data_IF_415553544466
#
_entry.id   IF_415553544466
#
_cell.length_a   1.000
_cell.length_b   1.000
_cell.length_c   1.000
_cell.angle_alpha   90.00
_cell.angle_beta   90.00
_cell.angle_gamma   90.00
#
_symmetry.space_group_name_H-M   'P 1'
#
loop_
_entity.id
_entity.type
_entity.pdbx_description
1 polymer ?
#
# COMPACT_ATOMS: atom_id res chain seq x y z
N UNK A 1 2.28 -16.58 -7.58
CA UNK A 1 3.07 -16.48 -8.62
C UNK A 1 4.88 -16.26 -7.79
N UNK A 2 6.18 -16.39 -8.42
CA UNK A 2 7.23 -16.09 -7.52
C UNK A 2 8.26 -14.68 -8.70
N UNK A 3 8.85 -14.20 -8.06
CA UNK A 3 9.58 -13.00 -8.54
C UNK A 3 8.99 -12.55 -9.74
N UNK A 4 7.87 -12.01 -8.84
CA UNK A 4 7.34 -10.46 -9.51
C UNK A 4 7.99 -9.48 -9.30
N UNK A 5 7.73 -8.67 -10.73
CA UNK A 5 7.63 -7.28 -10.36
C UNK A 5 6.74 -6.44 -10.82
N UNK A 6 5.83 -5.22 -10.26
CA UNK A 6 4.71 -4.93 -10.82
C UNK A 6 5.48 -2.86 -10.84
N UNK A 7 5.26 -2.14 -11.91
CA UNK A 7 5.86 -0.96 -10.90
C UNK A 7 5.06 0.22 -12.22
N UNK A 8 4.85 0.91 -11.77
CA UNK A 8 4.47 2.55 -12.73
C UNK A 8 3.48 2.18 -13.67
N UNK A 9 2.67 1.32 -12.31
CA UNK A 9 1.31 0.77 -13.20
C UNK A 9 -0.09 1.54 -12.38
N UNK A 10 -1.41 1.80 -13.20
CA UNK A 10 -2.53 2.49 -12.32
C UNK A 10 -3.37 1.19 -12.39
N UNK A 11 -4.29 0.94 -11.14
CA UNK A 11 -4.76 -0.18 -10.86
C UNK A 11 -6.30 0.63 -10.61
N UNK A 12 -7.37 0.80 -11.68
CA UNK A 12 -8.56 2.10 -10.79
C UNK A 12 -9.70 0.99 -11.06
N UNK A 13 -10.38 -0.21 -11.07
CA UNK A 13 -11.88 -0.29 -11.04
C UNK A 13 -12.97 0.60 -11.62
N UNK A 14 -13.42 1.27 -10.49
CA UNK A 14 -14.50 2.33 -10.78
C UNK A 14 -15.67 1.64 -10.27
N UNK A 15 -16.68 2.53 -9.87
CA UNK A 15 -17.78 1.96 -9.33
C UNK A 15 -18.40 0.97 -10.87
N UNK A 16 -18.57 1.40 -12.03
CA UNK A 16 -19.12 0.94 -13.15
C UNK A 16 -19.06 -0.08 -13.30
N UNK A 17 -18.24 -1.02 -12.81
CA UNK A 17 -17.90 -2.42 -13.00
C UNK A 17 -18.91 -3.38 -11.80
N UNK A 18 -19.42 -2.85 -10.85
CA UNK A 18 -19.77 -3.38 -9.52
C UNK A 18 -20.80 -4.46 -9.80
N UNK A 19 -21.41 -4.09 -10.72
CA UNK A 19 -22.36 -4.85 -11.56
C UNK A 19 -21.84 -6.40 -12.31
N UNK A 20 -21.18 -6.21 -13.37
CA UNK A 20 -20.08 -7.09 -13.70
C UNK A 20 -19.12 -8.27 -13.38
N UNK A 21 -18.23 -7.33 -12.44
CA UNK A 21 -17.14 -8.16 -11.93
C UNK A 21 -17.56 -8.54 -9.84
N UNK A 22 -18.61 -8.65 -9.85
CA UNK A 22 -19.23 -8.48 -8.41
C UNK A 22 -19.06 -7.08 -7.52
N UNK A 23 -19.60 -6.87 -6.05
CA UNK A 23 -19.28 -6.14 -5.76
C UNK A 23 -18.29 -5.69 -4.43
N UNK A 24 -17.13 -7.20 -4.82
CA UNK A 24 -16.11 -6.67 -4.20
C UNK A 24 -14.70 -6.75 -4.83
N UNK A 25 -14.26 -6.02 -5.41
CA UNK A 25 -13.31 -5.42 -6.61
C UNK A 25 -12.35 -4.55 -5.49
N UNK A 26 -10.94 -5.21 -5.40
CA UNK A 26 -9.37 -4.70 -5.23
C UNK A 26 -8.97 -4.18 -6.21
N UNK A 27 -8.14 -2.77 -6.08
CA UNK A 27 -7.73 -2.40 -7.18
C UNK A 27 -6.19 -3.29 -7.21
N UNK A 28 -5.78 -3.67 -6.10
CA UNK A 28 -4.33 -4.86 -6.17
C UNK A 28 -5.29 -6.27 -5.02
N UNK A 29 -5.11 -7.13 -6.06
CA UNK A 29 -5.41 -8.55 -4.95
C UNK A 29 -4.13 -9.44 -4.93
N UNK A 30 -3.31 -9.82 -4.20
CA UNK A 30 -2.09 -11.25 -4.17
C UNK A 30 -2.15 -11.83 -2.85
N UNK A 31 -2.10 -13.15 -3.30
CA UNK A 31 -2.09 -14.56 -2.39
C UNK A 31 -0.97 -15.18 -2.43
N UNK A 32 -0.49 -15.70 -1.39
CA UNK A 32 1.30 -16.76 -2.14
C UNK A 32 1.79 -16.05 -2.75
N UNK A 33 2.53 -15.41 -2.97
CA UNK A 33 3.11 -14.51 -3.67
C UNK A 33 4.70 -14.45 -2.95
N UNK A 34 5.36 -15.13 -3.58
CA UNK A 34 6.90 -15.03 -3.34
C UNK A 34 7.59 -14.29 -4.01
N UNK A 35 8.96 -13.38 -3.33
CA UNK A 35 9.78 -12.77 -3.65
C UNK A 35 9.19 -11.28 -5.07
N UNK A 36 8.08 -10.53 -4.47
CA UNK A 36 7.48 -10.05 -4.85
C UNK A 36 7.80 -8.15 -4.88
N UNK A 37 8.10 -7.19 -5.52
CA UNK A 37 8.28 -5.82 -5.68
C UNK A 37 6.62 -5.42 -6.76
N UNK A 38 6.57 -4.47 -5.51
CA UNK A 38 5.20 -3.05 -6.04
C UNK A 38 5.87 -2.09 -6.26
N UNK A 39 6.50 -1.46 -7.01
CA UNK A 39 6.97 -0.19 -7.25
C UNK A 39 6.38 0.83 -7.99
N UNK A 40 6.21 2.50 -6.97
CA UNK A 40 5.73 3.55 -7.88
C UNK A 40 4.41 3.11 -8.97
N UNK A 41 3.61 2.26 -8.42
CA UNK A 41 1.81 2.02 -8.67
C UNK A 41 1.08 2.90 -8.10
N UNK A 42 0.17 3.42 -8.77
CA UNK A 42 -1.41 3.78 -8.31
C UNK A 42 -2.43 3.19 -8.03
N UNK A 43 -3.07 3.11 -6.94
CA UNK A 43 -4.35 2.14 -6.79
C UNK A 43 -5.17 3.26 -6.29
N UNK A 44 -6.67 2.96 -6.82
CA UNK A 44 -8.08 3.61 -6.30
C UNK A 44 -9.01 3.65 -7.22
N UNK A 45 -10.21 3.61 -6.37
CA UNK A 45 -11.39 3.94 -6.86
C UNK A 45 -11.64 2.09 -6.70
N UNK A 46 -12.03 1.64 -5.95
CA UNK A 46 -12.37 0.34 -5.69
C UNK A 46 -12.98 -0.13 -4.42
N UNK A 47 -13.75 -1.01 -4.81
CA UNK A 47 -15.01 -1.05 -4.24
C UNK A 47 -14.99 -1.93 -2.54
N UNK A 48 -13.77 -2.41 -2.42
CA UNK A 48 -13.41 -3.10 -1.24
C UNK A 48 -12.09 -2.50 -1.12
N UNK A 49 -11.09 -3.66 -0.80
CA UNK A 49 -9.85 -2.76 -0.92
C UNK A 49 -9.28 -2.23 -1.63
N UNK A 50 -8.62 -1.40 -1.56
CA UNK A 50 -7.39 -0.92 -2.50
C UNK A 50 -6.31 -1.50 -2.64
N UNK A 51 -5.55 -2.35 -2.03
CA UNK A 51 -4.43 -3.11 -1.88
C UNK A 51 -4.57 -4.30 -0.88
N UNK A 52 -4.31 -5.39 -0.93
CA UNK A 52 -4.23 -7.04 -0.37
C UNK A 52 -3.35 -7.61 -0.63
N UNK A 53 -2.25 -7.94 0.19
CA UNK A 53 -1.28 -8.81 0.01
C UNK A 53 -1.25 -9.77 1.28
N UNK A 54 -2.10 -10.54 0.55
CA UNK A 54 -1.86 -12.04 1.43
C UNK A 54 -0.65 -13.21 1.91
N UNK A 55 -0.50 -13.93 2.96
CA UNK A 55 0.71 -14.80 2.90
C UNK A 55 1.58 -14.32 2.15
N UNK A 56 1.99 -13.12 1.59
CA UNK A 56 3.01 -13.06 0.47
C UNK A 56 4.53 -13.41 1.34
N UNK A 57 5.50 -13.23 0.98
CA UNK A 57 6.68 -13.85 1.50
C UNK A 57 7.89 -13.04 0.40
N UNK A 58 8.80 -12.33 1.20
CA UNK A 58 10.21 -11.47 0.86
C UNK A 58 9.47 -10.51 -0.27
N UNK A 59 8.95 -9.76 0.33
CA UNK A 59 8.08 -8.76 -0.47
C UNK A 59 8.57 -7.50 -0.31
N UNK A 60 8.46 -6.34 -1.29
CA UNK A 60 8.91 -5.08 -1.26
C UNK A 60 7.22 -4.08 -1.61
N UNK A 61 6.41 -3.49 -1.19
CA UNK A 61 5.95 -2.27 -1.85
C UNK A 61 6.07 -1.13 -1.10
N UNK A 62 6.25 -0.33 -2.33
CA UNK A 62 6.94 1.02 -1.99
C UNK A 62 6.65 1.95 -3.04
N UNK A 63 6.80 3.64 -2.89
CA UNK A 63 6.44 4.64 -3.72
C UNK A 63 5.37 4.63 -4.06
N UNK A 64 4.40 3.86 -3.83
CA UNK A 64 2.60 3.74 -4.42
C UNK A 64 1.93 4.88 -3.71
N UNK A 65 0.69 5.23 -4.56
CA UNK A 65 -0.40 5.99 -3.80
C UNK A 65 -1.55 4.65 -3.69
N UNK A 66 -1.94 4.72 -2.28
CA UNK A 66 -2.90 3.77 -2.36
C UNK A 66 -3.97 5.33 -1.64
N UNK A 67 -5.43 5.12 -2.77
CA UNK A 67 -6.51 6.21 -2.31
C UNK A 67 -7.25 6.32 -2.92
N UNK A 68 -8.29 7.01 -2.06
CA UNK A 68 -9.95 6.92 -2.87
C UNK A 68 -10.79 5.56 -3.09
N UNK A 69 -10.31 4.88 -2.01
CA UNK A 69 -11.47 3.80 -2.00
C UNK A 69 -13.12 4.37 -1.63
N UNK A 70 -13.79 3.54 -2.64
CA UNK A 70 -15.34 3.92 -3.01
C UNK A 70 -16.31 3.68 -1.80
N UNK A 71 -16.89 4.40 -1.27
CA UNK A 71 -17.32 4.30 0.25
C UNK A 71 -18.74 4.35 0.25
N UNK A 72 -19.67 4.36 -1.09
CA UNK A 72 -20.80 4.06 -1.51
C UNK A 72 -20.81 3.55 -2.80
N UNK A 73 -20.35 2.55 -3.00
CA UNK A 73 -20.02 2.02 -4.37
C UNK A 73 -20.76 0.79 -4.70
N UNK A 74 -22.15 0.39 -4.33
CA UNK A 74 -23.15 -0.59 -4.41
C UNK A 74 -22.15 -1.86 -3.38
N UNK A 75 -21.48 -1.66 -2.77
CA UNK A 75 -21.08 -3.01 -2.14
C UNK A 75 -22.09 -3.81 -1.17
N UNK A 76 -22.51 -5.28 -1.13
CA UNK A 76 -23.24 -5.48 -0.54
C UNK A 76 -23.20 -5.39 0.70
N UNK A 77 -22.14 -5.26 1.41
CA UNK A 77 -22.02 -5.12 3.15
C UNK A 77 -22.37 -3.62 3.35
N UNK A 78 -22.80 -2.97 2.02
CA UNK A 78 -23.25 -1.40 2.46
C UNK A 78 -22.34 -0.25 2.54
N UNK A 79 -21.69 0.73 3.31
CA UNK A 79 -20.19 1.73 3.40
C UNK A 79 -19.13 0.70 3.25
N UNK A 80 -18.50 0.53 2.01
CA UNK A 80 -17.42 -0.27 2.22
C UNK A 80 -16.67 0.82 1.29
N UNK A 81 -15.06 0.82 1.57
CA UNK A 81 -14.44 1.54 0.77
C UNK A 81 -13.27 1.69 1.85
N UNK A 82 -12.17 0.84 1.47
CA UNK A 82 -11.01 1.00 2.26
C UNK A 82 -9.45 0.83 2.02
N UNK A 83 -8.70 0.89 2.53
CA UNK A 83 -7.07 1.07 1.95
C UNK A 83 -6.76 -0.17 1.58
N UNK A 84 -6.46 -0.82 2.76
CA UNK A 84 -5.99 -2.28 2.26
C UNK A 84 -5.56 -2.99 3.72
N UNK A 85 -5.40 -4.65 2.96
CA UNK A 85 -4.42 -5.69 4.17
C UNK A 85 -3.74 -5.76 3.66
N UNK A 86 -2.63 -5.19 4.68
CA UNK A 86 -0.87 -5.57 4.46
C UNK A 86 -0.59 -6.73 5.56
N UNK A 87 -0.12 -7.51 4.36
CA UNK A 87 0.18 -8.98 5.41
C UNK A 87 1.45 -9.57 4.12
N UNK A 88 1.81 -10.79 4.96
CA UNK A 88 2.97 -11.49 4.39
C UNK A 88 3.70 -11.35 5.53
N UNK A 89 5.14 -12.66 4.82
CA UNK A 89 6.04 -12.86 5.82
C UNK A 89 7.65 -12.26 5.10
N UNK A 90 8.08 -11.22 6.02
CA UNK A 90 9.45 -10.98 5.39
C UNK A 90 8.84 -9.88 4.51
N UNK A 91 7.78 -8.45 4.98
CA UNK A 91 7.23 -7.85 4.06
C UNK A 91 7.57 -6.53 4.33
N UNK A 92 7.84 -5.45 3.22
CA UNK A 92 8.27 -4.18 3.46
C UNK A 92 7.34 -2.98 3.10
N UNK A 93 6.55 -2.82 3.36
CA UNK A 93 5.82 -1.70 3.00
C UNK A 93 6.25 0.16 3.28
N UNK A 94 7.41 0.46 2.32
CA UNK A 94 7.65 2.38 2.80
C UNK A 94 7.33 3.17 1.44
N UNK A 95 7.55 4.21 2.07
CA UNK A 95 7.36 5.18 1.28
C UNK A 95 6.26 5.24 0.56
N UNK A 96 5.06 4.83 1.04
CA UNK A 96 3.71 5.03 0.36
C UNK A 96 2.85 5.85 0.66
N UNK A 97 2.02 6.65 -0.10
CA UNK A 97 1.30 7.87 0.59
C UNK A 97 -0.44 6.91 0.42
N UNK A 98 -0.97 6.66 2.13
CA UNK A 98 -2.63 5.82 1.73
C UNK A 98 -3.13 7.30 1.83
N UNK A 99 -4.18 7.22 1.86
CA UNK A 99 -4.99 8.77 1.60
C UNK A 99 -6.61 8.17 1.20
N UNK A 100 -6.99 9.02 2.24
CA UNK A 100 -9.03 8.97 1.65
C UNK A 100 -9.91 7.81 1.99
N UNK A 101 -9.26 6.91 2.69
CA UNK A 101 -9.65 5.60 3.15
C UNK A 101 -10.77 5.63 4.76
N UNK A 102 -12.28 5.18 4.61
CA UNK A 102 -12.28 5.37 5.93
C UNK A 102 -12.03 4.42 6.78
N UNK A 103 -11.36 3.46 6.38
CA UNK A 103 -10.50 2.35 7.01
C UNK A 103 -9.83 1.18 6.75
N UNK A 104 -9.15 0.49 7.37
CA UNK A 104 -8.09 -0.06 6.95
C UNK A 104 -6.81 0.75 6.31
N UNK A 105 -5.98 1.17 7.20
CA UNK A 105 -5.10 2.36 6.86
C UNK A 105 -3.57 2.26 7.24
N UNK A 106 -3.00 0.77 7.01
CA UNK A 106 -4.21 -0.04 6.33
C UNK A 106 -4.28 -0.99 7.47
N UNK A 107 -5.44 -2.22 7.64
CA UNK A 107 -5.41 -3.28 8.16
C UNK A 107 -3.99 -4.12 8.24
N UNK A 108 -3.49 -4.33 9.34
CA UNK A 108 -2.32 -5.64 9.59
C UNK A 108 -2.85 -6.85 9.79
N UNK A 109 -2.45 -8.01 8.83
CA UNK A 109 -2.73 -9.35 9.07
C UNK A 109 -3.86 -9.35 8.19
N UNK A 110 -5.04 -10.01 9.24
CA UNK A 110 -6.21 -10.46 8.60
C UNK A 110 -6.23 -11.72 8.02
N UNK A 111 -5.73 -12.57 8.66
CA UNK A 111 -5.88 -14.33 7.80
C UNK A 111 -5.43 -14.63 7.08
N UNK A 112 -4.37 -13.42 6.39
CA UNK A 112 -3.19 -13.38 5.65
C UNK A 112 -2.01 -14.24 5.88
N UNK A 113 -2.09 -14.33 7.27
CA UNK A 113 -0.72 -14.74 8.02
C UNK A 113 -0.90 -16.46 8.35
N UNK A 114 -1.75 -17.09 7.84
CA UNK A 114 -2.28 -18.27 8.26
C UNK A 114 -2.61 -18.33 9.96
N UNK A 115 -3.01 -19.06 10.05
CA UNK A 115 -3.78 -19.73 11.43
C UNK A 115 -2.16 -20.45 11.55
N UNK A 116 -1.40 -20.70 12.44
CA UNK A 116 -0.40 -21.17 12.87
C UNK A 116 -0.95 -22.78 13.49
N UNK A 117 -2.07 -22.79 13.42
CA UNK A 117 -2.27 -23.98 13.99
C UNK A 117 -3.30 -24.61 12.75
N UNK A 118 -3.62 -24.12 11.32
CA UNK A 118 -4.49 -24.63 10.60
C UNK A 118 -3.61 -24.54 8.86
N UNK A 119 -2.22 -23.30 8.58
CA UNK A 119 -1.68 -23.40 8.03
C UNK A 119 -0.09 -23.67 7.76
N UNK A 120 0.02 -24.16 9.13
CA UNK A 120 1.58 -24.77 9.19
C UNK A 120 2.36 -23.80 9.44
N UNK A 121 1.66 -22.60 9.94
CA UNK A 121 2.10 -20.99 9.96
C UNK A 121 3.35 -20.87 10.75
N UNK A 122 4.21 -20.21 10.45
CA UNK A 122 5.14 -19.14 10.97
C UNK A 122 4.38 -18.11 10.81
N UNK A 123 5.02 -17.20 12.34
CA UNK A 123 4.65 -15.78 12.59
C UNK A 123 5.24 -14.78 11.50
N UNK A 124 4.57 -14.22 10.96
CA UNK A 124 5.05 -13.39 10.11
C UNK A 124 5.54 -11.94 10.60
N UNK A 125 6.37 -11.66 9.76
CA UNK A 125 7.28 -10.37 10.07
C UNK A 125 6.97 -8.99 9.27
N UNK A 126 6.74 -7.74 9.55
CA UNK A 126 6.30 -6.53 8.82
C UNK A 126 6.79 -5.77 9.22
N UNK A 127 7.44 -5.12 8.34
CA UNK A 127 7.60 -3.36 8.28
C UNK A 127 6.80 -2.43 7.50
N UNK A 128 6.56 -1.37 8.39
CA UNK A 128 5.99 0.07 7.68
C UNK A 128 6.43 1.34 8.21
N UNK A 129 7.21 1.30 7.46
CA UNK A 129 7.81 2.55 7.36
C UNK A 129 8.15 3.61 6.25
N UNK A 130 8.27 4.71 6.81
CA UNK A 130 7.92 6.08 6.18
C UNK A 130 7.09 6.24 5.05
N UNK A 131 5.85 6.01 5.20
CA UNK A 131 4.98 6.06 5.03
C UNK A 131 4.01 7.19 5.18
N UNK A 132 2.96 7.48 4.33
CA UNK A 132 2.31 9.30 4.69
C UNK A 132 1.52 8.46 4.62
N UNK A 133 -0.22 8.86 5.88
CA UNK A 133 -1.24 8.02 6.29
C UNK A 133 -1.78 9.29 6.09
N UNK A 134 -2.69 10.11 5.45
CA UNK A 134 -3.94 10.91 5.14
C UNK A 134 -4.91 10.67 5.15
N UNK A 135 -5.94 11.89 5.87
CA UNK A 135 -7.45 11.67 6.18
C UNK A 135 -8.31 10.13 6.19
N UNK A 136 -7.59 9.27 7.18
CA UNK A 136 -8.67 8.47 7.84
C UNK A 136 -9.61 8.63 8.22
N UNK A 137 -10.65 7.21 8.60
CA UNK A 137 -11.91 7.61 9.09
C UNK A 137 -12.14 6.82 9.79
N UNK A 138 -12.30 5.68 10.40
CA UNK A 138 -12.79 5.23 11.54
C UNK A 138 -11.03 5.08 12.23
N UNK A 139 -10.23 4.27 11.61
CA UNK A 139 -8.91 4.00 11.93
C UNK A 139 -8.16 4.34 11.26
N UNK A 140 -6.68 4.57 11.59
CA UNK A 140 -5.43 4.20 11.49
C UNK A 140 -5.10 3.10 11.11
N UNK A 141 -3.57 2.40 10.92
CA UNK A 141 -3.24 1.53 11.44
C UNK A 141 -3.98 0.46 12.16
N UNK A 142 -4.05 -0.73 11.51
CA UNK A 142 -4.85 -1.83 13.31
C UNK A 142 -4.48 -3.49 12.62
N UNK A 143 -5.16 -3.84 13.74
CA UNK A 143 -4.97 -5.46 13.35
C UNK A 143 -3.68 -6.28 14.16
N UNK A 144 -3.25 -6.90 13.52
CA UNK A 144 -1.31 -7.63 13.43
C UNK A 144 -1.89 -9.03 14.38
N UNK A 145 -3.42 -9.95 14.11
CA UNK A 145 -2.98 -11.45 14.77
C UNK A 145 -2.06 -11.88 13.91
N UNK A 146 -1.41 -12.36 14.74
CA UNK A 146 -0.27 -13.37 14.64
C UNK A 146 1.26 -13.37 13.57
N UNK A 147 1.13 -11.31 13.95
CA UNK A 147 2.48 -10.66 12.88
C UNK A 147 3.19 -10.50 13.76
N UNK A 148 4.19 -9.90 13.83
CA UNK A 148 5.25 -9.16 14.53
C UNK A 148 5.60 -7.90 13.26
N UNK A 149 4.80 -6.76 13.63
CA UNK A 149 5.35 -5.47 13.19
C UNK A 149 5.95 -4.43 13.65
N UNK A 150 7.08 -3.57 12.74
CA UNK A 150 7.53 -2.87 12.83
C UNK A 150 6.52 -1.52 12.44
N UNK A 151 6.28 -0.76 13.10
CA UNK A 151 5.66 0.99 12.25
C UNK A 151 6.06 2.40 12.84
N UNK A 152 7.07 2.07 11.68
CA UNK A 152 8.18 2.87 12.32
C UNK A 152 8.38 4.61 11.06
N UNK A 153 8.84 5.59 11.67
CA UNK A 153 8.96 7.15 11.02
C UNK A 153 7.99 7.12 10.05
N UNK A 154 6.73 6.31 10.60
CA UNK A 154 5.25 7.15 9.39
C UNK A 154 5.21 8.93 9.62
N UNK A 155 4.74 9.26 9.17
CA UNK A 155 3.65 10.32 8.88
C UNK A 155 2.35 10.36 9.25
N UNK A 156 1.59 10.73 10.03
CA UNK A 156 0.20 10.48 10.09
C UNK A 156 -0.41 11.77 10.27
N UNK A 157 -1.20 12.62 9.10
CA UNK A 157 -1.55 14.01 8.62
C UNK A 157 -3.30 13.14 8.85
N UNK A 158 -4.24 13.66 10.06
CA UNK A 158 -5.86 13.68 10.50
C UNK A 158 -6.25 14.67 9.18
N UNK A 159 -7.18 14.20 8.36
CA UNK A 159 -7.35 15.52 7.69
C UNK A 159 -9.72 15.53 8.27
N UNK A 160 -9.83 16.32 6.55
CA UNK A 160 -11.54 16.93 6.81
C UNK A 160 -12.33 15.48 7.59
N UNK A 161 -11.97 14.16 6.82
CA UNK A 161 -13.10 13.04 7.23
C UNK A 161 -12.52 12.13 8.85
N UNK A 162 -11.63 12.57 8.99
CA UNK A 162 -11.10 12.01 10.18
C UNK A 162 -11.81 12.24 11.52
N UNK A 163 -12.22 11.26 12.16
CA UNK A 163 -13.11 10.92 13.02
C UNK A 163 -12.56 11.62 14.35
N UNK A 164 -13.36 12.58 14.90
CA UNK A 164 -12.53 12.95 16.51
C UNK A 164 -11.81 12.09 17.39
N UNK A 165 -12.88 10.84 17.63
CA UNK A 165 -12.36 9.91 18.72
C UNK A 165 -11.26 9.01 18.04
N UNK A 166 -10.74 8.87 16.67
CA UNK A 166 -9.65 8.68 16.12
C UNK A 166 -8.37 9.74 15.40
N UNK A 167 -8.88 10.95 15.96
CA UNK A 167 -7.98 11.84 15.48
C UNK A 167 -6.28 11.86 15.35
N UNK A 168 -5.77 11.58 16.46
CA UNK A 168 -4.71 10.96 16.59
C UNK A 168 -4.33 9.88 17.38
N UNK A 169 -5.23 8.51 16.31
CA UNK A 169 -4.50 7.47 16.59
C UNK A 169 -3.50 7.03 15.59
N UNK A 170 -2.12 6.57 16.27
CA UNK A 170 -1.16 5.86 15.80
C UNK A 170 -1.48 4.92 15.53
N UNK A 171 -2.25 3.90 16.17
CA UNK A 171 -2.48 2.66 15.75
C UNK A 171 -3.49 1.59 16.69
N UNK A 172 -3.94 0.82 16.43
CA UNK A 172 -4.63 0.17 16.88
C UNK A 172 -4.37 -1.42 16.87
N UNK A 173 -3.38 -1.82 18.18
CA UNK A 173 -2.66 -3.27 18.08
C UNK A 173 -3.51 -4.70 18.13
N UNK A 174 -3.29 -5.55 17.62
CA UNK A 174 -3.91 -6.87 18.54
C UNK A 174 -5.35 -7.51 17.87
N UNK A 175 -5.26 -8.32 17.76
CA UNK A 175 -6.84 -9.23 17.64
C UNK A 175 -6.86 -10.02 18.93
N UNK A 176 -8.03 -10.09 19.44
CA UNK A 176 -8.67 -10.48 20.72
C UNK A 176 -8.33 -12.35 20.81
N UNK A 177 -8.13 -13.18 19.68
CA UNK A 177 -7.64 -14.65 19.61
C UNK A 177 -6.37 -14.79 19.12
N UNK A 178 -5.45 -13.91 18.36
CA UNK A 178 -4.54 -14.08 17.71
C UNK A 178 -3.37 -13.44 18.02
N UNK A 179 -2.40 -14.17 18.65
CA UNK A 179 -1.32 -13.33 19.45
C UNK A 179 -0.60 -12.25 18.33
N UNK A 180 0.29 -11.62 18.75
CA UNK A 180 1.04 -10.36 17.76
C UNK A 180 2.22 -10.26 18.56
N UNK A 181 2.84 -9.02 18.05
CA UNK A 181 3.62 -7.72 18.37
C UNK A 181 4.19 -6.95 17.67
N UNK A 182 4.13 -5.46 18.55
CA UNK A 182 4.38 -4.77 17.75
C UNK A 182 5.78 -3.70 18.71
N UNK A 183 6.64 -3.44 16.99
CA UNK A 183 7.22 -2.03 18.03
C UNK A 183 6.77 -0.62 16.91
N UNK A 184 6.37 0.53 17.81
CA UNK A 184 5.92 1.34 17.35
C UNK A 184 6.52 2.54 17.67
N UNK A 185 7.28 3.03 16.92
CA UNK A 185 8.33 4.25 17.23
C UNK A 185 8.57 5.41 16.04
N UNK A 186 9.10 6.80 16.81
CA UNK A 186 9.58 7.54 15.66
C UNK A 186 8.14 8.05 14.16
N UNK A 187 7.30 7.34 14.84
CA UNK A 187 5.50 8.21 14.01
C UNK A 187 5.54 9.53 13.92
N UNK A 188 5.17 10.40 13.45
CA UNK A 188 4.82 11.96 13.44
C UNK A 188 3.56 12.13 13.53
N UNK A 189 2.65 12.52 14.38
CA UNK A 189 1.77 12.65 14.04
C UNK A 189 1.40 14.32 14.02
N UNK A 190 1.06 14.62 12.73
CA UNK A 190 0.30 15.93 12.37
C UNK A 190 -0.87 16.70 13.47
N UNK A 191 -0.23 17.81 13.48
CA UNK A 191 -1.05 18.29 14.96
C UNK A 191 -0.96 18.21 16.37
N UNK A 192 -0.10 16.83 16.39
CA UNK A 192 0.01 16.45 17.97
C UNK A 192 1.30 16.26 18.63
N UNK A 193 2.44 17.51 19.00
CA UNK A 193 3.23 16.90 19.07
C UNK A 193 3.57 16.26 20.59
N UNK A 194 3.05 15.90 21.74
CA UNK A 194 3.01 14.94 22.63
C UNK A 194 2.61 13.69 21.94
N UNK A 195 1.98 13.49 20.81
CA UNK A 195 1.79 12.10 20.39
C UNK A 195 2.94 11.81 19.81
N UNK A 196 3.50 12.99 18.92
CA UNK A 196 4.93 12.67 18.31
C UNK A 196 6.02 12.52 19.11
N UNK A 197 5.96 12.74 20.04
CA UNK A 197 7.42 12.57 20.93
C UNK A 197 7.15 11.11 21.76
N UNK A 198 6.29 11.06 21.84
CA UNK A 198 5.52 9.75 23.02
C UNK A 198 4.56 8.40 21.76
N UNK A 199 4.63 7.98 21.41
CA UNK A 199 3.84 7.47 20.14
C UNK A 199 2.84 6.43 20.88
N UNK A 200 2.94 5.95 22.25
CA UNK A 200 2.74 5.36 23.21
C UNK A 200 1.12 6.06 23.44
N UNK A 201 1.42 7.15 23.29
CA UNK A 201 -0.22 7.75 23.77
C UNK A 201 -1.22 8.15 23.14
N UNK A 202 -0.52 8.05 21.40
CA UNK A 202 -1.86 7.47 20.56
C UNK A 202 -2.03 6.04 19.94
N UNK A 203 -1.43 4.90 20.65
CA UNK A 203 -1.44 3.59 20.12
C UNK A 203 -2.64 2.95 21.64
N UNK A 204 -3.56 2.06 20.43
CA UNK A 204 -4.43 1.59 21.64
C UNK A 204 -4.26 -0.18 21.55
N UNK A 205 -4.72 -0.91 22.49
CA UNK A 205 -4.38 -2.74 22.41
C UNK A 205 -6.24 -2.86 22.30
N UNK A 206 -6.82 -2.48 21.59
CA UNK A 206 -8.49 -2.79 21.46
C UNK A 206 -8.68 -4.25 21.34
N UNK A 207 -7.74 -5.28 20.82
CA UNK A 207 -8.16 -6.47 20.48
C UNK A 207 -7.17 -7.43 21.37
N UNK A 208 -6.49 -7.09 22.66
CA UNK A 208 -5.58 -7.95 23.48
C UNK A 208 -6.44 -8.43 24.20
N UNK A 209 -6.50 -9.87 24.51
CA UNK A 209 -6.61 -10.78 25.82
C UNK A 209 -5.39 -10.55 26.60
N UNK A 210 -5.82 -11.28 27.74
CA UNK A 210 -5.06 -11.41 28.45
C UNK A 210 -4.32 -12.74 28.64
N UNK A 211 -3.51 -13.82 28.55
CA UNK A 211 -2.86 -15.13 28.62
C UNK A 211 -2.44 -15.53 27.01
N UNK A 212 -2.36 -16.50 26.81
CA UNK A 212 -1.73 -17.06 25.66
C UNK A 212 -2.35 -15.76 24.24
N UNK A 213 -3.11 -15.29 24.34
CA UNK A 213 -3.09 -14.23 23.21
C UNK A 213 -3.08 -13.64 23.14
N UNK A 214 -2.20 -12.15 24.12
CA UNK A 214 -1.32 -11.48 24.77
C UNK A 214 -0.79 -10.98 23.64
N UNK A 215 -1.11 -9.46 22.78
CA UNK A 215 -0.24 -8.58 21.79
C UNK A 215 0.63 -8.36 22.65
N UNK A 216 1.99 -8.53 22.11
CA UNK A 216 3.39 -7.80 22.75
C UNK A 216 3.54 -6.33 22.39
N UNK A 217 4.07 -5.57 22.87
CA UNK A 217 4.62 -4.30 22.71
C UNK A 217 6.16 -4.17 22.88
N UNK A 218 6.64 -4.61 22.05
CA UNK A 218 8.22 -4.67 22.00
C UNK A 218 9.45 -2.92 22.23
N UNK A 219 10.30 -3.40 22.77
CA UNK A 219 10.75 -2.55 23.43
C UNK A 219 12.40 -2.13 22.15
N UNK A 220 12.09 -3.37 20.99
CA UNK A 220 13.10 -2.98 19.82
C UNK A 220 12.78 -3.96 18.87
N UNK A 221 12.97 -2.74 17.52
CA UNK A 221 12.47 -3.85 16.36
C UNK A 221 12.51 -4.86 16.16
N UNK A 222 11.60 -5.43 15.24
CA UNK A 222 11.71 -7.09 14.60
C UNK A 222 12.86 -6.95 13.69
N UNK A 223 13.38 -7.94 13.87
CA UNK A 223 14.06 -8.03 12.52
C UNK A 223 13.68 -9.01 10.85
N UNK A 224 13.99 -9.20 9.98
CA UNK A 224 13.77 -9.60 9.34
C UNK A 224 15.28 -9.47 7.98
N UNK A 225 15.00 -9.83 6.76
CA UNK A 225 15.92 -9.67 6.02
C UNK A 225 15.52 -8.42 5.21
N UNK A 226 16.12 -7.90 4.85
CA UNK A 226 16.13 -6.44 3.85
C UNK A 226 15.25 -5.41 5.07
N UNK A 227 14.79 -5.48 6.24
CA UNK A 227 14.69 -4.23 7.10
C UNK A 227 15.66 -3.22 7.43
N UNK A 228 16.50 -3.26 6.65
CA UNK A 228 17.63 -2.13 6.52
C UNK A 228 17.14 -0.98 7.33
N UNK A 229 17.54 -0.52 8.25
CA UNK A 229 17.55 0.66 9.26
C UNK A 229 17.77 2.04 8.52
N UNK A 230 19.01 1.86 8.15
CA UNK A 230 19.50 2.62 7.36
C UNK A 230 19.12 3.36 6.14
N UNK A 231 18.20 2.95 5.46
CA UNK A 231 17.21 3.49 4.70
C UNK A 231 16.10 4.24 5.09
N UNK A 232 15.73 4.26 6.31
CA UNK A 232 14.84 4.40 6.80
C UNK A 232 14.81 5.84 7.60
N UNK A 233 14.18 7.31 7.01
CA UNK A 233 14.75 8.26 7.24
C UNK A 233 14.23 8.64 8.60
N UNK A 234 14.11 10.02 8.93
CA UNK A 234 13.12 10.21 9.60
C UNK A 234 11.41 10.82 9.74
N UNK A 235 10.33 10.81 9.86
CA UNK A 235 8.75 10.53 9.47
C UNK A 235 8.86 12.19 9.05
N UNK A 236 9.12 13.13 9.77
CA UNK A 236 9.25 14.80 9.24
C UNK A 236 9.76 14.82 7.45
N UNK A 237 11.30 14.12 7.51
CA UNK A 237 12.22 14.02 6.29
C UNK A 237 11.35 13.40 5.17
N UNK A 238 10.36 12.26 5.63
CA UNK A 238 9.81 11.47 4.38
C UNK A 238 8.73 11.72 3.60
N UNK A 239 7.80 13.33 4.50
CA UNK A 239 6.61 13.37 3.69
C UNK A 239 6.81 14.20 2.78
N UNK A 240 7.37 14.88 2.44
CA UNK A 240 7.99 15.65 1.11
C UNK A 240 8.44 14.63 0.07
N UNK A 241 9.32 13.99 0.23
CA UNK A 241 9.79 12.84 -0.84
C UNK A 241 8.82 11.70 -1.40
N UNK A 242 7.76 11.36 -0.26
CA UNK A 242 6.93 10.38 -0.35
C UNK A 242 6.23 11.64 -1.88
N UNK A 243 5.47 12.54 -1.34
CA UNK A 243 4.49 13.28 -1.88
C UNK A 243 5.26 13.66 -3.37
N UNK A 244 6.53 13.77 -3.57
CA UNK A 244 7.21 13.81 -4.90
C UNK A 244 7.26 12.96 -5.30
N UNK A 245 7.19 11.67 -5.01
CA UNK A 245 7.65 10.48 -5.99
C UNK A 245 6.69 9.54 -5.70
N UNK A 246 5.48 9.52 -5.02
CA UNK A 246 4.82 7.84 -4.84
C UNK A 246 3.83 7.80 -5.86
N UNK A 247 3.63 7.14 -6.47
CA UNK A 247 2.89 6.77 -7.44
C UNK A 247 3.20 6.60 -8.87
N UNK A 248 2.42 6.25 -10.17
CA UNK A 248 2.63 6.08 -11.02
C UNK A 248 3.50 7.06 -12.06
N UNK A 249 4.51 7.48 -11.54
CA UNK A 249 5.11 8.89 -12.10
C UNK A 249 5.91 8.92 -13.58
N UNK A 250 6.05 7.74 -14.18
CA UNK A 250 6.76 7.74 -15.22
C UNK A 250 5.72 6.74 -16.15
N UNK A 251 5.40 7.41 -17.21
CA UNK A 251 6.47 8.76 -17.75
C UNK A 251 6.10 9.95 -17.58
N UNK A 252 4.85 10.02 -16.52
CA UNK A 252 4.59 11.20 -16.17
C UNK A 252 3.48 10.85 -15.06
N UNK A 253 3.48 11.48 -14.07
CA UNK A 253 1.96 11.67 -12.98
C UNK A 253 0.97 12.38 -13.56
N UNK A 254 -0.14 11.37 -13.62
CA UNK A 254 -1.42 11.55 -14.38
C UNK A 254 -2.36 12.83 -13.09
N UNK A 255 -3.53 13.17 -13.30
CA UNK A 255 -4.05 14.47 -12.98
C UNK A 255 -4.60 14.03 -11.88
N UNK A 256 -4.73 12.61 -11.85
CA UNK A 256 -5.44 11.50 -10.67
C UNK A 256 -4.41 11.66 -9.55
N UNK A 257 -3.31 11.42 -9.70
CA UNK A 257 -2.47 11.16 -8.62
C UNK A 257 -2.14 12.54 -8.01
N UNK A 258 -1.91 14.16 -9.11
CA UNK A 258 -1.70 14.84 -9.06
C UNK A 258 -2.12 15.90 -7.90
N UNK A 259 -3.60 15.43 -8.04
CA UNK A 259 -4.65 16.18 -7.61
C UNK A 259 -4.74 15.40 -5.89
N UNK A 260 -4.44 14.25 -5.72
CA UNK A 260 -4.59 13.26 -4.40
C UNK A 260 -3.34 13.79 -3.82
N UNK A 261 -2.10 14.02 -3.93
CA UNK A 261 -0.51 14.24 -3.43
C UNK A 261 -1.56 16.36 -3.37
N UNK A 262 -1.74 17.01 -4.33
CA UNK A 262 -2.18 18.57 -3.68
C UNK A 262 -3.20 18.27 -2.75
N UNK A 263 -3.99 17.41 -2.37
CA UNK A 263 -5.22 17.50 -1.32
C UNK A 263 -4.68 17.08 -0.58
N UNK A 264 -3.74 15.91 0.24
CA UNK A 264 -2.69 15.53 0.82
C UNK A 264 -1.89 17.14 1.62
N UNK A 265 -1.45 17.46 0.63
CA UNK A 265 -0.56 18.59 1.24
C UNK A 265 -1.93 20.00 2.20
N UNK A 266 -2.27 19.93 1.12
CA UNK A 266 -3.83 21.64 1.45
C UNK A 266 -4.94 21.11 2.28
N UNK A 267 -4.73 20.10 2.79
CA UNK A 267 -5.71 18.99 3.64
C UNK A 267 -7.24 19.16 3.38
N UNK A 268 -7.59 19.38 2.38
CA UNK A 268 -8.76 19.12 1.20
C UNK A 268 -9.27 18.01 0.54
N UNK A 269 -8.65 16.70 0.85
CA UNK A 269 -8.82 15.12 0.41
C UNK A 269 -10.06 15.27 1.07
N UNK A 270 -11.26 14.36 0.58
CA UNK A 270 -12.32 13.84 0.73
C UNK A 270 -12.84 12.21 0.45
N UNK A 271 -13.92 11.57 1.24
CA UNK A 271 -13.78 10.25 0.43
C UNK A 271 -15.10 10.56 -0.45
N UNK A 272 -14.92 9.77 -1.49
CA UNK A 272 -15.79 9.79 -2.87
C UNK A 272 -16.25 8.45 -2.61
N UNK A 273 -17.33 8.57 -3.14
CA UNK A 273 -18.58 7.42 -3.74
C UNK A 273 -18.55 6.87 -5.09
N UNK A 274 -17.91 7.56 -5.75
CA UNK A 274 -17.79 7.81 -7.25
C UNK A 274 -16.36 8.01 -7.65
N UNK A 275 -15.90 7.82 -9.24
CA UNK A 275 -14.58 8.31 -9.59
C UNK A 275 -15.39 9.72 -10.26
N UNK A 276 -16.40 9.80 -10.70
CA UNK A 276 -17.25 10.91 -11.13
C UNK A 276 -16.98 12.16 -10.05
N UNK A 277 -17.13 12.14 -8.94
CA UNK A 277 -17.06 12.96 -8.12
C UNK A 277 -15.84 13.43 -7.80
N UNK A 278 -14.58 13.32 -8.43
CA UNK A 278 -13.27 13.74 -8.65
C UNK A 278 -12.83 13.82 -9.60
N UNK A 279 -13.73 13.97 -11.16
CA UNK A 279 -13.32 14.15 -12.25
C UNK A 279 -13.23 13.20 -13.26
N UNK A 280 -13.79 11.86 -12.66
CA UNK A 280 -13.66 10.42 -13.44
C UNK A 280 -12.46 10.29 -13.78
N UNK A 281 -12.60 8.88 -14.98
CA UNK A 281 -11.10 9.24 -15.95
C UNK A 281 -10.80 9.86 -16.39
N UNK A 282 -9.41 10.31 -16.74
CA UNK A 282 -8.75 11.27 -17.80
C UNK A 282 -9.09 10.31 -19.04
N UNK A 283 -9.03 11.84 -20.18
CA UNK A 283 -9.13 11.28 -21.03
C UNK A 283 -7.79 10.70 -21.74
N UNK A 284 -7.97 9.31 -22.09
CA UNK A 284 -7.23 8.62 -23.00
C UNK A 284 -5.96 9.55 -23.87
N UNK A 285 -4.81 9.98 -23.38
CA UNK A 285 -3.78 10.54 -23.42
C UNK A 285 -3.18 10.40 -24.37
N UNK A 286 -2.97 9.21 -25.12
CA UNK A 286 -2.46 9.08 -26.71
C UNK A 286 -2.71 7.49 -26.95
N UNK A 287 -2.76 6.99 -28.14
CA UNK A 287 -2.27 6.22 -28.70
C UNK A 287 -0.67 6.13 -29.19
N UNK A 288 -0.12 5.21 -28.75
CA UNK A 288 1.72 5.34 -28.79
C UNK A 288 1.41 5.10 -30.76
N UNK A 289 2.62 5.85 -31.25
CA UNK A 289 2.68 5.66 -32.34
C UNK A 289 3.01 3.96 -32.69
N UNK A 290 2.56 3.60 -34.02
CA UNK A 290 2.87 1.70 -34.14
C UNK A 290 4.60 2.08 -34.27
N UNK A 291 5.41 2.76 -34.75
CA UNK A 291 7.08 2.90 -34.15
C UNK A 291 6.99 2.97 -33.34
N UNK A 292 6.17 2.71 -32.50
CA UNK A 292 6.77 2.82 -30.22
C UNK A 292 7.70 1.57 -29.94
N UNK A 293 6.41 0.47 -30.18
CA UNK A 293 7.07 -1.15 -30.55
C UNK A 293 6.13 -1.53 -31.51
N UNK A 294 6.86 -1.86 -32.52
CA UNK A 294 6.87 -2.49 -34.21
C UNK A 294 6.31 -3.43 -33.87
N UNK A 295 7.38 -4.50 -33.18
CA UNK A 295 6.95 -5.71 -33.45
C UNK A 295 5.73 -6.39 -32.36
N UNK A 296 5.28 -5.56 -31.43
CA UNK A 296 3.92 -5.51 -29.99
C UNK A 296 4.51 -6.35 -29.29
N UNK A 297 6.27 -6.44 -28.56
CA UNK A 297 6.58 -7.35 -27.46
C UNK A 297 6.55 -6.99 -26.20
N UNK A 298 5.94 -5.49 -26.23
CA UNK A 298 6.39 -5.14 -24.85
C UNK A 298 7.47 -4.00 -24.54
N UNK A 299 8.49 -4.52 -25.64
CA UNK A 299 9.87 -3.11 -25.34
C UNK A 299 9.74 -2.08 -26.41
N UNK A 300 10.11 -1.30 -26.44
CA UNK A 300 10.37 0.52 -27.12
C UNK A 300 11.39 -0.04 -28.48
N UNK A 301 11.17 0.03 -29.40
CA UNK A 301 12.23 0.40 -30.57
C UNK A 301 13.51 0.79 -30.26
N UNK A 302 13.99 1.96 -30.11
CA UNK A 302 14.75 2.61 -29.23
C UNK A 302 15.60 2.35 -28.26
N UNK A 303 14.65 1.39 -27.23
CA UNK A 303 15.21 0.66 -26.16
C UNK A 303 16.14 -0.53 -26.86
N UNK A 304 15.23 -1.57 -27.59
CA UNK A 304 15.45 -2.17 -28.16
C UNK A 304 17.29 -2.53 -28.95
N UNK A 305 16.95 -1.07 -29.92
CA UNK A 305 17.81 -0.81 -30.61
C UNK A 305 19.26 -0.62 -29.74
N UNK A 306 18.95 0.40 -28.79
CA UNK A 306 19.95 0.62 -28.04
C UNK A 306 20.88 -0.71 -26.82
N UNK A 307 20.04 -1.97 -26.70
CA UNK A 307 21.09 -2.87 -26.38
C UNK A 307 20.79 -4.00 -27.20
N UNK A 308 20.81 -4.20 -28.57
CA UNK A 308 21.37 -5.08 -29.43
C UNK A 308 20.40 -5.65 -29.80
N UNK A 309 18.86 -5.07 -29.14
CA UNK A 309 17.40 -6.13 -29.79
C UNK A 309 16.86 -5.73 -30.76
N UNK A 310 16.06 -6.41 -31.74
CA UNK A 310 15.41 -6.25 -33.10
C UNK A 310 13.97 -5.64 -32.86
N UNK A 311 13.90 -4.51 -32.97
CA UNK A 311 12.29 -4.18 -33.29
C UNK A 311 11.37 -4.50 -33.66
N UNK A 312 11.90 -5.28 -34.72
CA UNK A 312 11.05 -6.64 -35.52
C UNK A 312 10.83 -7.90 -35.27
N UNK A 313 11.59 -8.53 -34.31
CA UNK A 313 11.25 -9.44 -33.47
C UNK A 313 10.81 -9.92 -32.24
N UNK A 314 9.82 -10.77 -32.16
CA UNK A 314 8.63 -10.20 -30.67
C UNK A 314 9.62 -11.87 -29.77
N UNK A 315 10.52 -12.62 -30.12
CA UNK A 315 11.15 -13.59 -29.26
C UNK A 315 12.05 -13.02 -28.81
N UNK A 316 12.86 -11.84 -29.11
CA UNK A 316 14.02 -11.60 -28.10
C UNK A 316 14.11 -10.50 -27.05
N UNK A 317 12.31 -10.33 -26.86
CA UNK A 317 12.10 -9.87 -25.48
C UNK A 317 12.55 -11.14 -24.48
N UNK A 318 11.93 -12.24 -24.76
CA UNK A 318 12.49 -13.77 -24.03
C UNK A 318 14.19 -14.14 -23.51
N UNK A 319 14.84 -13.52 -24.66
CA UNK A 319 16.12 -13.46 -24.33
C UNK A 319 16.86 -13.01 -22.56
N UNK A 320 17.35 -14.00 -22.25
CA UNK A 320 18.25 -13.52 -21.38
C UNK A 320 19.51 -12.35 -21.03
N UNK A 321 19.15 -11.22 -20.73
CA UNK A 321 20.03 -9.99 -20.36
C UNK A 321 21.69 -10.92 -19.80
N UNK A 322 22.94 -11.00 -19.95
CA UNK A 322 23.80 -11.44 -19.29
C UNK A 322 24.30 -10.74 -18.07
N UNK A 323 23.73 -9.01 -18.40
CA UNK A 323 24.87 -8.56 -17.08
C UNK A 323 23.40 -8.74 -15.86
N UNK A 324 22.08 -9.23 -16.00
CA UNK A 324 21.14 -9.32 -14.99
C UNK A 324 20.40 -10.00 -14.86
N UNK A 325 20.53 -11.28 -15.60
CA UNK A 325 19.93 -12.85 -15.59
C UNK A 325 18.62 -12.91 -15.70
N UNK A 326 18.28 -11.66 -16.11
CA UNK A 326 16.75 -11.82 -16.36
C UNK A 326 16.39 -11.45 -17.82
N UNK A 327 15.06 -12.00 -18.20
CA UNK A 327 14.75 -11.52 -19.67
C UNK A 327 14.84 -10.12 -20.00
N UNK A 328 15.00 -9.90 -21.03
CA UNK A 328 15.01 -8.36 -21.57
C UNK A 328 14.06 -7.72 -21.44
#
# INVERSE_FOLDING_TARGET
>A
SENLIIRYMRFRPGAANVHTGGDSMDALWGRDNKTFMIDHCSFSWNTDETVSTYRGQDGTVQWCIVSESLTVSGHSKGRHGYGGIFGGDNVLFQNNLIANHTSRNPRIGGGCMGDPTKDGGSTATLQLSNNVLYNWGYNTCYGGGYAYTNFINNFLKPGQGTREQVRYQVIDMGEATKPGGFYVNGNYMDGNAEITADNAKGSKMSGVTEGANKTVVSETPYTAEGFDSATVTSAADCYEPVLAQAGATYPYRDAIDARVVAETRTDSGRYVNTEDEVGGYPAKESVRAASFDTDMDGIPDTWETAHGLNPNDTSDSKKINPATGYAY
#
